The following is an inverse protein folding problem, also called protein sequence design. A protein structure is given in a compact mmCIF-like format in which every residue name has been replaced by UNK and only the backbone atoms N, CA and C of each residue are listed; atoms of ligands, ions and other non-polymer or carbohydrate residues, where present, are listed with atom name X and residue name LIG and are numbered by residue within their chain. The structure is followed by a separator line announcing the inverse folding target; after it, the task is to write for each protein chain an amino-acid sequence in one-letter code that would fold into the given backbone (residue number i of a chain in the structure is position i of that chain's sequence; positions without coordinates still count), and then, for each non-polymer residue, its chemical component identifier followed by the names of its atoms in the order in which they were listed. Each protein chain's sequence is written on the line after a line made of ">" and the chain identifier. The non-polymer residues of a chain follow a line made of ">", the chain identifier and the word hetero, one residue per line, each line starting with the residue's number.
data_IF_469362728119
#
_entry.id   IF_469362728119
#
_cell.length_a   1.000
_cell.length_b   1.000
_cell.length_c   1.000
_cell.angle_alpha   90.00
_cell.angle_beta   90.00
_cell.angle_gamma   90.00
#
_symmetry.space_group_name_H-M   'P 1'
#
loop_
_entity.id
_entity.type
_entity.pdbx_description
1 polymer ?
#
# COMPACT_ATOMS: atom_id res chain seq x y z
N UNK A 1 -20.00 -45.84 -39.21
CA UNK A 1 -18.99 -45.80 -39.33
C UNK A 1 -18.61 -44.44 -39.96
N UNK A 2 -19.11 -42.83 -39.20
CA UNK A 2 -18.50 -42.09 -39.45
C UNK A 2 -18.01 -41.05 -38.35
N UNK A 3 -18.61 -41.60 -36.83
CA UNK A 3 -17.85 -40.72 -35.59
C UNK A 3 -16.18 -41.46 -35.11
N UNK A 4 -15.83 -42.73 -35.23
CA UNK A 4 -14.40 -42.92 -35.38
C UNK A 4 -13.71 -42.23 -36.17
N UNK A 5 -13.59 -41.19 -36.95
CA UNK A 5 -12.61 -41.17 -38.01
C UNK A 5 -12.09 -39.30 -37.47
N UNK A 6 -13.22 -39.21 -37.29
CA UNK A 6 -13.00 -37.61 -36.12
C UNK A 6 -12.21 -37.49 -34.98
N UNK A 7 -12.48 -38.40 -33.86
CA UNK A 7 -11.48 -38.13 -32.49
C UNK A 7 -10.24 -38.71 -33.01
N UNK A 8 -9.77 -40.00 -34.00
CA UNK A 8 -8.84 -39.80 -34.13
C UNK A 8 -7.73 -38.69 -34.77
N UNK A 9 -8.20 -38.27 -35.83
CA UNK A 9 -7.82 -36.94 -36.10
C UNK A 9 -7.79 -35.66 -35.24
N UNK A 10 -8.47 -35.60 -34.21
CA UNK A 10 -8.51 -34.80 -33.25
C UNK A 10 -7.71 -34.71 -32.30
N UNK A 11 -7.26 -35.87 -32.05
CA UNK A 11 -6.25 -36.63 -30.83
C UNK A 11 -4.86 -36.42 -31.23
N UNK A 12 -4.90 -36.73 -32.62
CA UNK A 12 -3.28 -36.82 -33.61
C UNK A 12 -2.66 -35.30 -33.51
N UNK A 13 -3.85 -34.38 -33.76
CA UNK A 13 -3.37 -33.30 -33.88
C UNK A 13 -2.77 -32.77 -32.65
N UNK A 14 -3.84 -32.92 -31.35
CA UNK A 14 -3.23 -32.71 -29.97
C UNK A 14 -2.19 -32.97 -29.80
N UNK A 15 -2.03 -33.98 -30.14
CA UNK A 15 -0.17 -34.84 -29.86
C UNK A 15 0.37 -33.97 -30.44
N UNK A 16 0.49 -33.85 -31.84
CA UNK A 16 1.38 -33.24 -32.43
C UNK A 16 1.40 -31.62 -32.19
N UNK A 17 0.87 -31.01 -31.64
CA UNK A 17 0.90 -29.61 -30.57
C UNK A 17 1.75 -29.77 -29.90
N UNK A 18 1.51 -30.75 -28.68
CA UNK A 18 2.13 -30.89 -27.29
C UNK A 18 3.65 -30.98 -27.40
N UNK A 19 4.14 -32.02 -28.78
CA UNK A 19 5.81 -32.07 -28.75
C UNK A 19 5.80 -31.07 -29.71
N UNK A 20 5.71 -30.15 -30.22
CA UNK A 20 6.23 -29.21 -30.60
C UNK A 20 6.53 -28.26 -30.09
N UNK A 21 5.48 -28.12 -29.02
CA UNK A 21 5.92 -27.16 -28.00
C UNK A 21 7.07 -27.84 -26.98
N UNK A 22 7.34 -28.99 -26.24
CA UNK A 22 8.20 -29.22 -25.55
C UNK A 22 9.69 -29.05 -26.59
N UNK A 23 9.34 -29.59 -27.97
CA UNK A 23 11.08 -29.11 -28.66
C UNK A 23 11.06 -28.03 -28.77
N UNK A 24 10.52 -26.71 -28.54
CA UNK A 24 10.70 -25.45 -28.38
C UNK A 24 11.30 -25.10 -27.39
N UNK A 25 10.50 -25.63 -26.24
CA UNK A 25 11.29 -25.30 -24.78
C UNK A 25 12.47 -25.86 -24.84
N UNK A 26 12.84 -27.09 -24.88
CA UNK A 26 14.26 -27.55 -25.12
C UNK A 26 15.59 -26.87 -25.48
N UNK A 27 14.75 -26.03 -26.68
CA UNK A 27 15.36 -25.25 -27.43
C UNK A 27 16.32 -23.76 -27.10
N UNK A 28 14.59 -23.20 -26.78
CA UNK A 28 15.10 -21.35 -26.17
C UNK A 28 15.11 -21.50 -24.55
N UNK A 29 15.16 -22.74 -24.14
CA UNK A 29 14.98 -22.49 -22.86
C UNK A 29 13.95 -21.65 -22.01
N UNK A 30 13.25 -20.98 -22.48
CA UNK A 30 12.22 -20.38 -22.44
C UNK A 30 10.84 -20.61 -23.05
N UNK A 31 9.54 -20.04 -22.17
CA UNK A 31 8.31 -20.16 -23.19
C UNK A 31 8.18 -19.24 -24.20
N UNK A 32 7.95 -19.48 -25.32
CA UNK A 32 7.77 -17.78 -26.46
C UNK A 32 6.54 -17.69 -26.19
N UNK A 33 5.65 -17.82 -25.39
CA UNK A 33 4.47 -17.29 -25.18
C UNK A 33 4.31 -16.61 -24.07
N UNK A 34 5.01 -16.99 -22.97
CA UNK A 34 5.45 -16.13 -22.05
C UNK A 34 6.32 -15.19 -22.38
N UNK A 35 7.61 -15.12 -23.18
CA UNK A 35 7.95 -14.01 -24.14
C UNK A 35 7.30 -12.63 -24.10
N UNK A 36 6.08 -13.48 -25.22
CA UNK A 36 5.27 -12.30 -25.88
C UNK A 36 4.31 -11.68 -24.81
N UNK A 37 3.62 -12.09 -23.89
CA UNK A 37 3.24 -11.53 -22.70
C UNK A 37 4.15 -10.75 -22.14
N UNK A 38 5.20 -10.74 -21.78
CA UNK A 38 5.81 -10.16 -21.03
C UNK A 38 6.75 -8.55 -22.05
N UNK A 39 6.73 -9.07 -23.03
CA UNK A 39 6.88 -7.92 -24.13
C UNK A 39 5.65 -7.32 -23.82
N UNK A 40 4.63 -7.25 -24.51
CA UNK A 40 2.93 -6.99 -24.33
C UNK A 40 3.01 -5.72 -22.79
N UNK A 41 3.06 -6.99 -21.95
CA UNK A 41 2.60 -5.87 -20.52
C UNK A 41 3.91 -5.13 -20.54
N UNK A 42 5.21 -4.92 -20.85
CA UNK A 42 6.21 -3.87 -20.70
C UNK A 42 5.57 -3.36 -21.84
N UNK A 43 5.20 -3.25 -22.73
CA UNK A 43 4.66 -2.34 -23.69
C UNK A 43 3.26 -1.34 -22.86
N UNK A 44 2.54 -2.12 -22.28
CA UNK A 44 1.14 -1.48 -21.76
C UNK A 44 2.08 -0.57 -20.17
N UNK A 45 2.48 -0.89 -19.62
CA UNK A 45 3.43 -0.45 -18.87
C UNK A 45 3.87 1.11 -18.94
N UNK A 46 5.15 0.91 -19.89
CA UNK A 46 6.03 2.18 -20.49
C UNK A 46 4.70 2.94 -20.94
N UNK A 47 3.54 2.48 -21.87
CA UNK A 47 2.18 3.59 -22.38
C UNK A 47 1.54 4.33 -21.13
N UNK A 48 1.04 3.88 -20.06
CA UNK A 48 0.51 4.04 -18.75
C UNK A 48 0.91 4.57 -18.18
N UNK A 49 2.82 4.99 -17.95
CA UNK A 49 3.43 5.03 -16.87
C UNK A 49 4.35 7.03 -17.74
N UNK A 50 4.20 6.29 -19.40
CA UNK A 50 4.27 8.03 -20.22
C UNK A 50 3.53 8.79 -20.20
N UNK A 51 2.14 8.03 -20.43
CA UNK A 51 1.10 9.17 -20.17
C UNK A 51 0.65 9.50 -19.13
N UNK A 52 1.09 8.95 -17.88
CA UNK A 52 0.57 9.31 -16.28
C UNK A 52 1.53 10.74 -16.23
N UNK A 53 2.86 10.38 -16.71
CA UNK A 53 3.89 11.50 -16.32
C UNK A 53 3.57 12.72 -17.26
N UNK A 54 3.58 12.65 -18.46
CA UNK A 54 3.09 13.53 -19.30
C UNK A 54 1.51 14.31 -19.07
N UNK A 55 0.56 13.84 -18.05
CA UNK A 55 -0.39 14.66 -17.29
C UNK A 55 -0.03 15.54 -16.23
N UNK A 56 0.86 14.58 -15.21
CA UNK A 56 1.30 15.51 -13.86
C UNK A 56 1.74 16.83 -14.79
N UNK A 57 2.90 16.33 -15.84
CA UNK A 57 4.45 17.89 -16.29
C UNK A 57 3.05 18.57 -17.56
N UNK A 58 2.23 18.20 -18.41
CA UNK A 58 1.35 19.21 -18.70
C UNK A 58 0.38 20.15 -17.56
N UNK A 59 0.05 19.45 -16.88
CA UNK A 59 -0.83 20.55 -15.19
C UNK A 59 0.16 21.21 -14.89
N UNK A 60 1.31 20.86 -14.64
CA UNK A 60 2.44 21.92 -13.73
C UNK A 60 2.74 22.83 -15.16
N UNK A 61 3.09 22.89 -16.32
CA UNK A 61 3.54 24.10 -17.53
C UNK A 61 2.15 24.73 -17.54
N UNK A 62 1.19 24.07 -17.52
CA UNK A 62 -0.13 25.17 -17.84
C UNK A 62 -0.22 25.65 -16.79
N UNK A 63 0.33 25.97 -15.37
CA UNK A 63 0.03 26.27 -14.23
C UNK A 63 -1.52 26.09 -13.85
N UNK A 64 -2.20 25.25 -14.84
CA UNK A 64 -3.80 25.14 -14.19
C UNK A 64 -4.10 25.12 -12.29
N UNK A 65 -4.98 26.05 -11.85
CA UNK A 65 -5.56 26.51 -10.95
C UNK A 65 -6.91 25.60 -10.80
N UNK A 66 -7.70 25.86 -11.91
CA UNK A 66 -8.95 25.51 -12.01
C UNK A 66 -9.23 23.86 -12.62
N UNK A 67 -9.92 23.00 -11.74
CA UNK A 67 -10.25 22.02 -11.43
C UNK A 67 -11.17 21.58 -12.60
N UNK A 68 -12.00 22.40 -13.20
CA UNK A 68 -12.72 21.91 -14.06
C UNK A 68 -11.57 21.86 -15.72
N UNK A 69 -10.59 22.87 -16.19
CA UNK A 69 -9.88 22.65 -17.01
C UNK A 69 -9.01 21.77 -16.64
N UNK A 70 -8.47 21.03 -15.20
CA UNK A 70 -7.62 20.09 -15.02
C UNK A 70 -8.54 18.80 -15.45
N UNK A 71 -9.54 18.26 -15.11
CA UNK A 71 -10.24 17.08 -15.79
C UNK A 71 -10.58 17.25 -17.23
N UNK A 72 -11.15 18.39 -17.71
CA UNK A 72 -10.97 18.69 -19.13
C UNK A 72 -9.47 18.20 -19.97
N UNK A 73 -8.18 18.53 -19.75
CA UNK A 73 -6.70 18.23 -19.74
C UNK A 73 -6.77 16.58 -19.96
N UNK A 74 -7.02 16.11 -18.61
CA UNK A 74 -6.97 14.73 -17.68
C UNK A 74 -8.26 13.98 -19.30
N UNK A 75 -9.41 14.62 -19.20
CA UNK A 75 -9.93 13.66 -20.70
C UNK A 75 -9.74 13.81 -21.79
N UNK A 76 -8.82 14.70 -22.17
CA UNK A 76 -7.82 14.71 -23.65
C UNK A 76 -6.76 13.69 -23.94
N UNK A 77 -6.25 14.15 -22.47
CA UNK A 77 -4.89 13.05 -22.62
C UNK A 77 -5.32 11.22 -22.72
N UNK A 78 -6.55 11.25 -21.75
CA UNK A 78 -6.70 10.10 -21.82
C UNK A 78 -7.66 9.63 -23.12
N UNK A 79 -7.85 10.19 -23.66
CA UNK A 79 -8.37 9.71 -24.80
C UNK A 79 -7.89 9.80 -26.20
N UNK A 80 -6.40 10.41 -25.96
CA UNK A 80 -5.36 10.43 -27.21
C UNK A 80 -4.36 8.77 -26.21
N UNK A 81 -4.07 8.67 -25.27
CA UNK A 81 -3.74 7.61 -24.97
C UNK A 81 -4.54 5.92 -25.11
N UNK A 82 -5.91 6.29 -24.84
CA UNK A 82 -7.09 5.12 -25.42
C UNK A 82 -6.52 5.22 -27.17
N UNK A 83 -6.62 6.40 -28.08
CA UNK A 83 -6.50 5.90 -29.71
C UNK A 83 -4.90 5.18 -29.87
N UNK A 84 -3.87 5.93 -29.09
CA UNK A 84 -2.50 5.54 -29.16
C UNK A 84 -2.60 3.76 -28.89
N UNK A 85 -3.19 3.50 -27.23
CA UNK A 85 -3.38 1.84 -26.87
C UNK A 85 -3.88 1.24 -27.98
N UNK A 86 -5.41 1.62 -28.75
CA UNK A 86 -5.74 0.92 -29.53
C UNK A 86 -5.19 0.39 -31.14
N UNK A 87 -4.05 1.18 -31.02
CA UNK A 87 -3.31 1.34 -32.39
C UNK A 87 -2.33 0.06 -32.26
N UNK A 88 -1.86 0.06 -31.17
CA UNK A 88 -0.62 -0.54 -30.85
C UNK A 88 -0.69 -1.63 -30.29
N UNK A 89 -1.83 -2.20 -29.35
CA UNK A 89 -2.63 -3.85 -30.03
C UNK A 89 -2.81 -4.18 -30.87
N UNK A 90 -3.44 -3.81 -31.44
CA UNK A 90 -3.52 -4.33 -33.42
C UNK A 90 -2.24 -4.49 -33.85
N UNK A 91 -0.88 -3.71 -33.82
CA UNK A 91 0.43 -4.00 -34.24
C UNK A 91 0.57 -5.09 -33.21
N UNK A 92 0.88 -5.22 -31.92
CA UNK A 92 1.29 -6.13 -31.40
C UNK A 92 0.43 -7.29 -31.45
N UNK A 93 -0.84 -7.28 -31.69
CA UNK A 93 -1.59 -8.43 -32.12
C UNK A 93 -0.84 -9.22 -33.44
N UNK A 94 -0.12 -8.56 -34.68
CA UNK A 94 -0.13 -9.05 -35.73
C UNK A 94 1.58 -8.88 -35.11
N UNK A 95 2.18 -8.54 -34.66
CA UNK A 95 3.64 -9.18 -34.32
C UNK A 95 3.65 -10.66 -33.48
N UNK A 96 2.57 -10.48 -32.71
CA UNK A 96 2.93 -12.01 -32.21
C UNK A 96 2.54 -13.09 -32.90
N UNK A 97 1.47 -13.11 -33.90
CA UNK A 97 1.15 -13.86 -34.35
C UNK A 97 1.77 -14.32 -35.92
N UNK A 98 3.23 -13.12 -36.18
CA UNK A 98 4.67 -13.15 -36.61
C UNK A 98 5.39 -14.07 -36.18
N UNK A 99 5.47 -13.48 -34.94
CA UNK A 99 6.45 -14.38 -33.63
C UNK A 99 6.05 -15.69 -33.55
N UNK A 100 4.63 -16.19 -33.54
CA UNK A 100 4.68 -17.11 -33.36
C UNK A 100 4.48 -18.49 -34.75
N UNK A 101 3.92 -17.84 -35.76
CA UNK A 101 4.65 -18.33 -36.80
C UNK A 101 5.83 -18.79 -37.75
N UNK A 102 6.67 -17.77 -37.20
CA UNK A 102 8.30 -17.40 -37.50
C UNK A 102 9.47 -17.28 -36.99
N UNK A 103 9.13 -16.73 -35.50
CA UNK A 103 10.28 -16.92 -34.66
C UNK A 103 10.40 -17.94 -33.98
N UNK A 104 9.21 -18.72 -33.99
CA UNK A 104 9.30 -19.84 -32.78
C UNK A 104 8.76 -21.02 -32.88
N UNK A 105 8.71 -20.72 -34.46
CA UNK A 105 8.24 -22.55 -34.76
C UNK A 105 9.31 -23.09 -35.64
N UNK A 106 9.04 -24.52 -35.10
CA UNK A 106 10.60 -25.13 -35.76
C UNK A 106 10.30 -25.37 -37.27
N UNK A 107 10.94 -25.54 -38.74
CA UNK A 107 10.76 -25.59 -39.59
C UNK A 107 10.82 -26.98 -39.55
N UNK A 108 9.60 -27.23 -40.68
CA UNK A 108 9.13 -29.01 -40.92
C UNK A 108 10.58 -29.35 -41.37
N UNK A 109 11.17 -30.01 -40.86
CA UNK A 109 12.29 -31.99 -41.30
C UNK A 109 13.07 -31.11 -40.77
N UNK A 110 13.71 -30.16 -39.86
CA UNK A 110 14.80 -30.45 -38.70
C UNK A 110 14.15 -30.81 -37.27
N UNK A 111 14.49 -32.01 -37.32
CA UNK A 111 14.13 -32.45 -35.69
C UNK A 111 15.86 -32.17 -34.98
N UNK A 112 15.31 -31.56 -34.05
CA UNK A 112 16.72 -31.37 -33.48
C UNK A 112 17.30 -33.27 -33.24
N UNK A 113 18.85 -32.95 -32.49
CA UNK A 113 19.30 -34.12 -32.10
C UNK A 113 18.95 -34.67 -30.73
N UNK A 114 18.06 -35.12 -30.58
CA UNK A 114 17.59 -35.40 -29.06
C UNK A 114 18.79 -35.62 -28.42
N UNK A 115 18.66 -34.90 -27.30
CA UNK A 115 19.55 -34.62 -26.32
C UNK A 115 19.96 -35.55 -25.83
N UNK A 116 19.93 -36.90 -26.25
CA UNK A 116 20.79 -38.28 -26.14
C UNK A 116 21.81 -38.11 -27.21
N UNK A 117 23.10 -37.40 -26.37
CA UNK A 117 24.22 -37.75 -26.89
C UNK A 117 24.60 -38.82 -27.49
N UNK A 118 25.28 -38.80 -28.89
CA UNK A 118 25.46 -40.51 -29.89
C UNK A 118 26.78 -40.73 -28.88
N UNK A 119 26.26 -41.62 -28.39
CA UNK A 119 27.37 -42.78 -27.19
C UNK A 119 28.86 -43.20 -28.03
N UNK A 120 28.85 -42.98 -29.67
CA UNK A 120 29.11 -43.82 -30.41
C UNK A 120 29.22 -42.71 -31.74
N UNK A 121 30.10 -41.12 -31.16
CA UNK A 121 30.98 -40.42 -32.20
C UNK A 121 32.38 -40.92 -32.29
N UNK A 122 32.86 -41.37 -33.36
CA UNK A 122 34.67 -41.79 -33.41
C UNK A 122 35.84 -40.81 -33.32
N UNK A 123 34.83 -39.59 -33.18
CA UNK A 123 35.96 -38.41 -33.08
C UNK A 123 35.95 -37.53 -31.32
N UNK A 124 36.07 -38.89 -30.53
CA UNK A 124 36.24 -38.22 -28.51
C UNK A 124 37.67 -37.88 -28.46
N UNK A 125 37.60 -36.42 -28.84
CA UNK A 125 39.06 -35.59 -28.02
C UNK A 125 39.54 -36.51 -26.66
N UNK A 126 40.11 -36.35 -26.04
CA UNK A 126 40.57 -37.55 -24.68
C UNK A 126 40.07 -36.72 -23.77
N UNK A 127 38.50 -37.52 -22.89
CA UNK A 127 38.31 -37.01 -21.62
C UNK A 127 38.73 -36.14 -20.91
N UNK A 128 38.74 -35.27 -20.49
CA UNK A 128 39.55 -33.90 -19.35
C UNK A 128 37.93 -33.95 -18.62
N UNK A 129 37.28 -34.95 -18.57
CA UNK A 129 35.50 -34.78 -17.59
C UNK A 129 35.64 -35.72 -16.89
N UNK A 130 36.60 -35.39 -15.44
CA UNK A 130 36.32 -35.71 -14.43
C UNK A 130 36.67 -34.56 -13.23
N UNK A 131 37.37 -34.04 -13.71
CA UNK A 131 37.95 -32.70 -12.40
C UNK A 131 36.50 -31.78 -13.18
N UNK A 132 36.15 -31.61 -14.44
CA UNK A 132 35.29 -30.49 -15.19
C UNK A 132 33.92 -30.81 -14.22
N UNK A 133 33.47 -31.80 -14.21
CA UNK A 133 31.89 -32.67 -13.57
C UNK A 133 32.02 -32.15 -12.31
N UNK A 134 33.46 -32.51 -11.52
CA UNK A 134 33.32 -32.48 -9.94
C UNK A 134 33.19 -30.77 -9.71
N UNK A 135 33.85 -30.03 -10.34
CA UNK A 135 33.90 -28.28 -10.25
C UNK A 135 32.57 -28.20 -10.94
N UNK A 136 31.59 -28.07 -11.53
CA UNK A 136 30.62 -27.92 -11.52
C UNK A 136 29.28 -28.45 -11.20
N UNK A 137 29.31 -29.23 -10.08
CA UNK A 137 28.74 -30.13 -9.23
C UNK A 137 28.94 -29.16 -7.79
N UNK A 138 30.28 -28.68 -7.85
CA UNK A 138 30.89 -27.90 -6.31
C UNK A 138 30.23 -26.30 -6.37
N UNK A 139 29.92 -26.10 -7.54
CA UNK A 139 29.38 -24.84 -8.71
C UNK A 139 28.03 -24.68 -7.92
N UNK A 140 27.43 -25.65 -8.21
CA UNK A 140 26.26 -26.05 -8.14
C UNK A 140 25.75 -26.15 -6.96
N UNK A 141 26.30 -27.07 -5.71
CA UNK A 141 26.37 -26.74 -4.65
C UNK A 141 26.04 -25.43 -4.18
N UNK A 142 27.07 -24.87 -3.98
CA UNK A 142 27.44 -23.13 -3.76
C UNK A 142 26.17 -22.45 -3.88
N UNK A 143 25.55 -22.49 -5.46
CA UNK A 143 24.75 -21.89 -5.65
C UNK A 143 23.64 -21.99 -5.17
N UNK A 144 23.25 -23.77 -4.85
CA UNK A 144 22.03 -23.81 -4.37
C UNK A 144 21.97 -23.51 -2.50
N UNK A 145 23.37 -23.52 -2.26
CA UNK A 145 22.96 -22.68 -0.85
C UNK A 145 23.38 -21.32 -0.39
N UNK A 146 23.79 -20.53 -1.34
CA UNK A 146 23.43 -19.25 -1.55
C UNK A 146 22.17 -18.99 -1.85
N UNK A 147 21.40 -19.75 -2.51
CA UNK A 147 20.08 -19.74 -2.92
C UNK A 147 18.79 -19.76 -1.46
N UNK A 148 19.40 -20.98 -0.88
CA UNK A 148 18.86 -21.18 0.36
C UNK A 148 19.14 -20.00 1.33
N UNK A 149 20.25 -19.18 1.30
CA UNK A 149 20.56 -17.93 2.29
C UNK A 149 19.53 -17.17 1.91
N UNK A 150 19.60 -16.56 0.84
CA UNK A 150 19.01 -15.29 0.29
C UNK A 150 17.32 -15.98 0.20
N UNK A 151 16.77 -16.86 0.17
CA UNK A 151 15.96 -17.20 0.74
C UNK A 151 15.31 -16.90 2.06
N UNK A 152 15.97 -17.37 2.99
CA UNK A 152 15.91 -16.90 3.98
C UNK A 152 15.88 -15.66 4.73
N UNK A 153 17.41 -15.12 4.37
CA UNK A 153 16.73 -13.13 4.33
C UNK A 153 15.48 -12.66 3.67
N UNK A 154 15.45 -13.24 2.22
CA UNK A 154 13.68 -12.89 1.84
C UNK A 154 12.37 -13.20 2.52
N UNK A 155 12.46 -14.21 3.35
CA UNK A 155 11.98 -14.62 4.34
C UNK A 155 11.61 -13.38 5.98
N UNK A 156 12.92 -13.20 5.74
CA UNK A 156 13.07 -12.23 6.93
C UNK A 156 12.52 -10.75 6.75
N UNK A 157 13.04 -10.39 5.56
CA UNK A 157 13.01 -8.92 4.86
C UNK A 157 11.14 -8.53 4.98
N UNK A 158 10.78 -9.88 4.22
CA UNK A 158 9.04 -10.00 4.19
C UNK A 158 8.65 -9.84 5.39
N UNK A 159 8.67 -10.47 6.55
CA UNK A 159 8.05 -10.28 7.87
C UNK A 159 8.58 -9.10 8.71
N UNK A 160 9.57 -8.27 8.52
CA UNK A 160 10.31 -6.99 8.80
C UNK A 160 9.08 -5.80 7.88
N UNK A 161 9.03 -6.45 6.58
CA UNK A 161 8.00 -5.64 5.82
C UNK A 161 6.54 -5.67 6.29
N UNK A 162 5.92 -6.22 6.56
CA UNK A 162 5.04 -6.62 7.27
C UNK A 162 4.44 -5.93 8.59
N UNK A 163 5.42 -6.08 9.42
CA UNK A 163 5.59 -4.93 11.19
C UNK A 163 5.58 -4.08 10.78
N UNK A 164 6.35 -3.22 10.13
CA UNK A 164 6.21 -1.94 9.51
C UNK A 164 5.25 -1.08 9.05
N UNK A 165 3.97 -2.55 7.75
CA UNK A 165 3.22 -1.97 7.29
C UNK A 165 2.24 -1.97 8.90
N UNK A 166 1.61 -2.75 9.62
CA UNK A 166 1.13 -2.86 10.53
C UNK A 166 1.34 -1.91 11.75
N UNK A 167 2.75 -1.45 11.79
CA UNK A 167 3.30 -0.26 12.73
C UNK A 167 2.61 1.13 11.83
N UNK A 168 2.74 1.27 10.90
CA UNK A 168 2.02 2.20 10.31
C UNK A 168 0.92 2.27 9.80
N UNK A 169 0.23 1.29 9.99
CA UNK A 169 -1.54 1.09 9.98
C UNK A 169 -1.79 1.49 11.57
N UNK A 170 -1.18 1.26 12.67
CA UNK A 170 -1.64 1.50 13.69
C UNK A 170 -1.10 3.09 14.18
N UNK A 171 -0.22 3.83 13.90
CA UNK A 171 0.20 5.56 13.92
C UNK A 171 -0.69 6.06 12.91
N UNK A 172 -1.17 5.97 11.85
CA UNK A 172 -2.26 6.28 11.40
C UNK A 172 -3.62 6.33 11.86
N UNK A 173 -4.28 4.99 12.61
CA UNK A 173 -5.30 5.02 13.44
C UNK A 173 -5.27 5.98 14.63
N UNK A 174 -3.69 6.07 14.76
CA UNK A 174 -3.19 6.99 16.19
C UNK A 174 -3.46 8.14 16.28
N UNK A 175 -2.97 8.98 14.50
CA UNK A 175 -3.25 10.35 14.19
C UNK A 175 -4.82 10.87 13.73
N UNK A 176 -5.35 10.02 13.54
CA UNK A 176 -6.72 9.63 13.29
C UNK A 176 -7.52 10.01 14.85
N UNK A 177 -7.38 9.26 15.50
CA UNK A 177 -7.77 9.14 16.84
C UNK A 177 -7.40 10.85 17.49
N UNK A 178 -6.30 11.24 17.03
CA UNK A 178 -6.08 12.38 17.95
C UNK A 178 -7.08 13.31 17.41
N UNK A 179 -6.81 13.27 15.73
CA UNK A 179 -7.51 14.28 15.18
C UNK A 179 -9.27 14.48 15.93
N UNK A 180 -9.77 13.23 15.52
CA UNK A 180 -11.36 13.04 16.41
C UNK A 180 -11.29 13.90 18.06
N UNK A 181 -10.13 13.49 18.74
CA UNK A 181 -9.98 14.00 20.08
C UNK A 181 -9.58 15.59 20.02
N UNK A 182 -9.67 16.10 18.98
CA UNK A 182 -8.95 17.52 19.05
C UNK A 182 -10.18 18.22 18.04
N UNK A 183 -11.17 17.67 17.50
CA UNK A 183 -12.24 18.26 16.55
C UNK A 183 -13.32 19.30 17.56
N UNK A 184 -13.92 18.61 18.62
CA UNK A 184 -14.42 19.29 19.41
C UNK A 184 -13.82 20.91 20.11
N UNK A 185 -12.42 20.79 20.14
CA UNK A 185 -11.51 22.13 20.41
C UNK A 185 -11.55 22.74 19.32
N UNK A 186 -11.62 22.32 17.73
CA UNK A 186 -12.17 23.20 16.64
C UNK A 186 -13.38 24.04 16.53
N UNK A 187 -14.07 22.67 16.61
CA UNK A 187 -15.82 23.05 16.37
C UNK A 187 -15.97 23.87 17.74
N UNK A 188 -15.35 24.36 18.64
CA UNK A 188 -16.18 25.00 19.56
C UNK A 188 -14.46 26.51 19.74
N UNK A 189 -15.10 27.14 19.54
CA UNK A 189 -13.92 28.15 19.65
C UNK A 189 -12.98 28.25 20.92
N UNK A 190 -11.80 27.97 20.78
CA UNK A 190 -11.18 27.29 22.73
C UNK A 190 -10.52 28.25 23.47
N UNK A 191 -11.66 29.93 22.97
CA UNK A 191 -11.34 31.01 23.74
C UNK A 191 -12.38 31.18 24.24
N UNK A 192 -14.02 30.51 23.52
CA UNK A 192 -15.32 29.99 23.87
C UNK A 192 -15.87 29.77 25.29
N UNK A 193 -14.82 28.26 25.24
CA UNK A 193 -15.12 27.38 25.83
C UNK A 193 -14.45 27.72 27.32
N UNK A 194 -12.96 28.22 27.12
CA UNK A 194 -12.60 29.05 28.27
C UNK A 194 -13.62 30.33 29.13
N UNK A 195 -13.65 31.25 28.38
CA UNK A 195 -14.36 32.46 28.49
C UNK A 195 -16.39 31.58 29.21
N UNK A 196 -16.27 30.73 28.53
CA UNK A 196 -17.49 29.88 29.68
C UNK A 196 -17.23 29.18 30.96
N UNK A 197 -15.82 28.65 30.97
CA UNK A 197 -15.39 28.22 32.35
C UNK A 197 -15.44 29.21 33.42
N UNK A 198 -14.97 30.22 32.95
CA UNK A 198 -14.33 31.67 33.83
C UNK A 198 -15.61 32.49 33.53
N UNK A 199 -16.95 32.56 33.24
CA UNK A 199 -17.95 32.89 33.84
C UNK A 199 -18.84 32.28 34.67
N UNK A 200 -18.71 30.85 34.18
CA UNK A 200 -19.50 30.00 35.11
C UNK A 200 -18.60 29.82 36.28
N UNK A 201 -17.24 29.87 36.50
CA UNK A 201 -16.83 29.75 38.21
C UNK A 201 -16.88 31.48 38.85
N UNK A 202 -17.22 32.34 37.75
CA UNK A 202 -17.25 33.63 38.30
C UNK A 202 -18.50 33.90 39.12
N UNK A 203 -19.82 33.32 38.43
CA UNK A 203 -20.90 33.36 39.00
C UNK A 203 -20.92 32.26 40.47
N UNK A 204 -20.87 31.44 40.30
CA UNK A 204 -20.41 30.57 41.32
C UNK A 204 -19.37 30.94 42.45
N UNK A 205 -18.74 31.58 41.94
CA UNK A 205 -17.94 32.32 43.04
C UNK A 205 -18.99 33.58 43.62
N UNK A 206 -19.09 34.65 42.63
CA UNK A 206 -20.28 35.53 43.61
C UNK A 206 -21.33 35.17 44.40
N UNK A 207 -22.20 33.80 43.96
CA UNK A 207 -23.11 33.07 44.64
C UNK A 207 -22.65 33.15 46.01
N UNK A 208 -21.86 31.89 46.07
CA UNK A 208 -20.95 31.33 47.47
C UNK A 208 -20.90 32.64 47.97
N UNK A 209 -20.03 34.13 47.28
CA UNK A 209 -19.90 35.12 48.02
C UNK A 209 -20.85 35.95 48.73
N UNK A 210 -22.01 35.82 48.24
CA UNK A 210 -23.40 36.59 48.27
C UNK A 210 -24.02 35.84 49.60
N UNK A 211 -23.93 34.23 49.73
CA UNK A 211 -24.30 33.55 50.63
C UNK A 211 -23.31 34.03 51.80
N UNK A 212 -22.36 34.03 51.70
CA UNK A 212 -21.30 33.98 53.03
C UNK A 212 -21.72 35.38 53.67
N UNK A 213 -21.74 36.37 52.71
CA UNK A 213 -22.73 37.88 53.29
C UNK A 213 -23.92 37.80 54.32
N UNK A 214 -24.75 36.72 53.25
CA UNK A 214 -26.04 36.91 53.96
C UNK A 214 -25.94 36.25 55.65
N UNK A 215 -24.72 35.25 55.48
CA UNK A 215 -24.65 34.40 57.20
C UNK A 215 -24.08 35.14 57.89
N UNK A 216 -23.19 36.02 57.51
CA UNK A 216 -22.78 36.90 58.59
C UNK A 216 -23.69 37.99 58.80
N UNK A 217 -24.36 38.18 58.14
CA UNK A 217 -25.43 39.62 58.30
C UNK A 217 -26.43 39.17 59.63
N UNK A 218 -27.06 38.14 59.17
CA UNK A 218 -28.16 37.09 59.57
C UNK A 218 -27.24 36.87 61.17
N UNK A 219 -26.17 36.62 61.44
CA UNK A 219 -25.22 36.12 62.34
C UNK A 219 -25.31 37.28 63.31
N UNK A 220 -24.87 39.03 62.56
CA UNK A 220 -24.87 40.07 63.28
C UNK A 220 -26.19 40.31 63.87
N UNK A 221 -27.23 39.99 63.58
CA UNK A 221 -28.13 40.57 63.59
C UNK A 221 -28.84 39.71 64.35
N UNK A 222 -28.61 38.30 64.71
CA UNK A 222 -28.93 37.44 65.86
C UNK A 222 -28.20 37.92 67.31
N UNK A 223 -26.95 38.46 66.83
CA UNK A 223 -26.33 38.68 68.18
C UNK A 223 -26.93 40.32 68.90
N UNK A 224 -27.61 40.72 67.70
CA UNK A 224 -28.04 42.24 68.07
C UNK A 224 -29.07 41.88 69.06
N UNK A 225 -30.05 41.04 68.11
CA UNK A 225 -31.46 40.36 69.01
C UNK A 225 -31.23 39.96 70.13
N UNK A 226 -30.12 38.84 70.28
CA UNK A 226 -29.57 38.08 71.31
C UNK A 226 -29.17 39.40 72.65
N UNK A 227 -28.46 40.59 72.50
CA UNK A 227 -28.53 41.05 73.32
C UNK A 227 -29.64 42.49 73.96
N UNK A 228 -30.54 42.39 72.81
CA UNK A 228 -31.82 43.37 73.17
C UNK A 228 -32.61 42.07 74.20
N UNK A 229 -32.74 41.18 73.80
CA UNK A 229 -33.60 39.92 74.76
C UNK A 229 -33.03 39.57 76.15
N UNK A 230 -31.39 40.06 76.32
CA UNK A 230 -30.95 39.75 77.41
C UNK A 230 -30.24 40.89 78.13
N UNK A 231 -30.83 41.97 78.42
CA UNK A 231 -29.92 43.09 78.94
C UNK A 231 -29.25 42.38 80.37
N UNK A 232 -27.91 42.73 79.97
CA UNK A 232 -27.15 42.31 81.28
C UNK A 232 -27.52 43.00 82.81
N UNK A 233 -27.88 42.47 82.98
CA UNK A 233 -28.40 43.04 84.35
C UNK A 233 -26.98 42.09 85.22
N UNK A 234 -26.34 42.93 85.67
CA UNK A 234 -25.05 43.19 86.75
C UNK A 234 -23.66 44.02 86.17
N UNK A 235 -23.69 45.11 86.53
CA UNK A 235 -22.14 45.69 87.45
C UNK A 235 -22.46 47.58 87.75
N UNK A 236 -23.09 47.91 88.79
CA UNK A 236 -23.12 49.05 89.52
C UNK A 236 -23.26 48.46 90.79
N UNK A 237 -22.17 48.48 91.56
CA UNK A 237 -22.33 48.90 93.09
C UNK A 237 -20.86 49.44 93.40
N UNK A 238 -20.57 50.35 93.31
CA UNK A 238 -19.81 51.51 94.67
C UNK A 238 -18.74 50.87 94.63
N UNK A 239 -17.80 51.85 94.41
CA UNK A 239 -16.74 52.44 95.65
C UNK A 239 -17.15 52.57 96.89
N UNK A 240 -15.64 52.04 96.68
CA UNK A 240 -15.30 52.60 97.92
C UNK A 240 -13.66 52.31 98.33
N UNK A 241 -12.37 53.16 98.39
CA UNK A 241 -11.53 53.04 99.07
C UNK A 241 -11.29 53.09 100.45
N UNK A 242 -10.31 52.72 101.74
CA UNK A 242 -8.62 53.07 101.17
C UNK A 242 -8.15 51.86 100.51
#
# INVERSE_FOLDING_TARGET
>A
MEGLQGETSKRQARSSVDDKSDSVLGLLNFDPQLFVNDVRNSVDDVIDEGFGFFKEQATKALGVKDDEVVEKLSKAIDGVQYTVQVKLDKHLDTWERYCTMHCFDIPKGLSFPETNYPKDSPDELPCEDRSSDMDLDHELQCLREKLAIAGKESAVLRGELTNMERQAAVTVRHAEALDDALQPLEENSTQDVINEFIRASSVLFGEKMERLKTIKRDRMENQRIERIRSPNIYNTKRKDFP
#
